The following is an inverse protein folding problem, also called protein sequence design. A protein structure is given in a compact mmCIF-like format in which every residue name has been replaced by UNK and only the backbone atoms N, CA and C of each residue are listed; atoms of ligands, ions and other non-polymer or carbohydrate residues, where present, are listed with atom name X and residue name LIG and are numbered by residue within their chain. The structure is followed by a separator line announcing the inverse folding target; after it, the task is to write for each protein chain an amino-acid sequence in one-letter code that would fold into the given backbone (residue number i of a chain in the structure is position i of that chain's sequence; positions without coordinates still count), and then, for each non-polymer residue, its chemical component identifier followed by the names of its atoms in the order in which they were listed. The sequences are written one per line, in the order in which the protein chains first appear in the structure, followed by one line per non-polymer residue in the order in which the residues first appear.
data_IF_286452772831
#
_entry.id   IF_286452772831
#
_cell.length_a   1.000
_cell.length_b   1.000
_cell.length_c   1.000
_cell.angle_alpha   90.00
_cell.angle_beta   90.00
_cell.angle_gamma   90.00
#
_symmetry.space_group_name_H-M   'P 1'
#
loop_
_entity.id
_entity.type
_entity.pdbx_description
1 polymer ?
#
# COMPACT_ATOMS: atom_id res chain seq x y z
N UNK A 1 -29.99 28.56 -26.28
CA UNK A 1 -29.03 27.69 -26.37
C UNK A 1 -29.28 26.06 -26.13
N UNK A 2 -29.11 25.46 -27.46
CA UNK A 2 -29.43 23.82 -26.69
C UNK A 2 -28.16 23.38 -25.73
N UNK A 3 -29.01 22.60 -25.22
CA UNK A 3 -28.25 21.98 -23.74
C UNK A 3 -27.58 20.87 -24.97
N UNK A 4 -26.44 20.59 -25.09
CA UNK A 4 -25.27 19.22 -25.93
C UNK A 4 -25.19 18.78 -24.73
N UNK A 5 -25.84 17.71 -23.84
CA UNK A 5 -25.16 17.16 -23.11
C UNK A 5 -24.27 16.07 -23.98
N UNK A 6 -22.83 15.80 -23.76
CA UNK A 6 -22.13 15.29 -24.48
C UNK A 6 -22.50 14.02 -24.53
N UNK A 7 -22.45 13.38 -25.87
CA UNK A 7 -22.82 11.88 -26.01
C UNK A 7 -21.73 10.97 -25.63
N UNK A 8 -20.42 11.46 -25.57
CA UNK A 8 -19.08 11.12 -25.58
C UNK A 8 -19.29 10.65 -23.92
N UNK A 9 -19.99 11.50 -22.93
CA UNK A 9 -19.67 11.12 -21.87
C UNK A 9 -20.70 10.15 -20.97
N UNK A 10 -21.65 9.59 -21.99
CA UNK A 10 -22.45 8.70 -21.99
C UNK A 10 -22.27 7.36 -22.18
N UNK A 11 -21.32 6.83 -23.48
CA UNK A 11 -20.87 5.52 -23.62
C UNK A 11 -20.48 5.02 -22.27
N UNK A 12 -18.97 5.80 -21.97
CA UNK A 12 -18.10 5.32 -20.67
C UNK A 12 -19.67 4.93 -19.34
N UNK A 13 -20.16 6.11 -19.14
CA UNK A 13 -20.98 5.97 -18.12
C UNK A 13 -21.86 4.55 -17.86
N UNK A 14 -21.93 3.97 -19.24
CA UNK A 14 -23.03 2.80 -19.54
C UNK A 14 -21.70 1.02 -18.92
N UNK A 15 -20.63 1.66 -18.77
CA UNK A 15 -19.48 0.07 -18.86
C UNK A 15 -20.00 -0.11 -17.44
N UNK A 16 -19.94 -1.51 -17.35
CA UNK A 16 -20.02 -2.48 -16.22
C UNK A 16 -18.75 -2.09 -15.44
N UNK A 17 -18.38 -1.50 -14.19
CA UNK A 17 -16.94 -1.49 -14.05
C UNK A 17 -16.73 -2.74 -13.70
N UNK A 18 -17.02 -3.58 -13.02
CA UNK A 18 -16.67 -5.16 -12.73
C UNK A 18 -16.10 -6.15 -14.05
N UNK A 19 -16.50 -5.66 -14.78
CA UNK A 19 -15.97 -6.41 -16.15
C UNK A 19 -14.83 -5.83 -16.76
N UNK A 20 -14.28 -4.30 -15.99
CA UNK A 20 -12.85 -3.92 -16.75
C UNK A 20 -11.68 -4.45 -16.03
N UNK A 21 -10.51 -4.59 -16.44
CA UNK A 21 -9.71 -4.96 -16.75
C UNK A 21 -8.22 -3.67 -15.57
N UNK A 22 -7.84 -4.07 -14.62
CA UNK A 22 -7.10 -3.29 -13.93
C UNK A 22 -6.60 -1.78 -14.34
N UNK A 23 -5.73 -1.97 -15.90
CA UNK A 23 -4.80 -1.31 -16.61
C UNK A 23 -6.43 -0.08 -16.87
N UNK A 24 -7.23 -0.38 -17.51
CA UNK A 24 -8.48 0.30 -17.76
C UNK A 24 -9.13 1.55 -16.75
N UNK A 25 -8.96 0.25 -15.69
CA UNK A 25 -9.50 1.17 -14.21
C UNK A 25 -8.51 2.41 -13.71
N UNK A 26 -7.05 1.88 -13.79
CA UNK A 26 -6.35 2.30 -13.79
C UNK A 26 -6.10 4.42 -14.65
N UNK A 27 -6.81 4.21 -15.69
CA UNK A 27 -6.60 5.29 -16.30
C UNK A 27 -7.99 5.76 -16.37
N UNK A 28 -9.29 5.41 -16.10
CA UNK A 28 -10.47 5.98 -16.13
C UNK A 28 -11.61 6.14 -15.15
N UNK A 29 -11.41 5.14 -14.17
CA UNK A 29 -11.96 5.23 -12.84
C UNK A 29 -12.49 6.32 -12.23
N UNK A 30 -13.45 6.86 -11.30
CA UNK A 30 -13.66 7.82 -11.08
C UNK A 30 -13.47 9.04 -11.16
N UNK A 31 -12.75 8.71 -12.96
CA UNK A 31 -12.83 10.52 -13.65
C UNK A 31 -14.16 10.55 -14.24
N UNK A 32 -15.18 9.68 -14.42
CA UNK A 32 -16.54 10.15 -15.32
C UNK A 32 -17.29 10.78 -15.04
N UNK A 33 -17.47 11.77 -16.12
CA UNK A 33 -18.42 12.71 -15.44
C UNK A 33 -18.01 13.98 -14.28
N UNK A 34 -16.67 13.80 -14.16
CA UNK A 34 -15.73 14.90 -13.65
C UNK A 34 -15.42 15.78 -14.34
N UNK A 35 -15.10 16.00 -15.33
CA UNK A 35 -14.55 17.19 -16.32
C UNK A 35 -15.24 17.69 -16.83
N UNK A 36 -14.66 19.20 -16.74
CA UNK A 36 -15.29 20.51 -16.80
C UNK A 36 -15.38 20.98 -18.04
N UNK A 37 -16.18 21.96 -18.58
CA UNK A 37 -15.44 22.80 -19.88
C UNK A 37 -15.19 22.03 -20.75
N UNK A 38 -15.51 20.91 -21.16
CA UNK A 38 -14.89 20.05 -21.71
C UNK A 38 -13.30 19.90 -21.73
N UNK A 39 -12.87 19.68 -20.51
CA UNK A 39 -11.57 19.28 -20.15
C UNK A 39 -10.79 17.59 -20.05
N UNK A 40 -9.85 17.53 -21.03
CA UNK A 40 -9.91 15.89 -20.85
C UNK A 40 -9.45 15.20 -19.32
N UNK A 41 -8.83 15.76 -18.52
CA UNK A 41 -8.27 15.83 -17.82
C UNK A 41 -8.98 16.12 -16.24
N UNK A 42 -9.45 15.62 -15.02
CA UNK A 42 -9.96 16.06 -13.77
C UNK A 42 -9.33 17.32 -13.89
N UNK A 43 -9.70 18.48 -13.09
CA UNK A 43 -9.91 19.62 -12.77
C UNK A 43 -9.02 19.54 -11.14
N UNK A 44 -8.08 20.15 -10.54
CA UNK A 44 -7.44 20.52 -9.54
C UNK A 44 -8.59 21.09 -8.55
N UNK A 45 -9.53 21.30 -7.86
CA UNK A 45 -10.33 21.73 -6.92
C UNK A 45 -9.52 22.69 -5.82
N UNK A 46 -8.59 22.99 -6.08
CA UNK A 46 -7.93 24.25 -5.06
C UNK A 46 -8.37 25.02 -4.59
N UNK A 47 -9.80 24.92 -3.77
CA UNK A 47 -10.40 25.55 -2.67
C UNK A 47 -10.66 24.96 -1.42
N UNK A 48 -10.92 25.37 -0.27
CA UNK A 48 -11.20 25.11 0.97
C UNK A 48 -12.59 25.33 1.11
N UNK A 49 -13.43 25.93 0.74
CA UNK A 49 -15.02 26.20 0.91
C UNK A 49 -15.76 26.21 -0.64
N UNK A 50 -16.73 25.80 -0.09
CA UNK A 50 -17.72 25.64 -1.58
C UNK A 50 -19.29 26.40 -0.93
N UNK A 51 -19.37 27.11 -2.32
CA UNK A 51 -20.34 27.92 -2.06
C UNK A 51 -21.54 27.20 -2.73
N UNK A 52 -22.82 27.66 -1.77
CA UNK A 52 -23.95 27.45 -1.98
C UNK A 52 -24.99 28.78 -2.37
N UNK A 53 -26.03 28.68 -3.30
CA UNK A 53 -26.86 29.61 -3.54
C UNK A 53 -27.97 29.81 -2.23
N UNK A 54 -28.55 28.47 -1.83
CA UNK A 54 -29.49 28.41 -1.50
C UNK A 54 -29.04 27.63 0.26
N UNK A 55 -30.09 27.86 0.97
CA UNK A 55 -29.14 27.66 2.24
C UNK A 55 -30.11 25.83 2.56
N UNK A 56 -31.32 25.84 1.83
CA UNK A 56 -31.51 24.03 2.31
C UNK A 56 -31.19 23.59 1.53
N UNK A 57 -30.87 23.73 0.26
CA UNK A 57 -29.38 22.91 -0.14
C UNK A 57 -28.17 22.40 0.37
N UNK A 58 -27.68 23.62 0.72
CA UNK A 58 -26.27 23.85 2.10
C UNK A 58 -26.76 22.94 2.86
N UNK A 59 -27.86 23.01 3.59
CA UNK A 59 -28.44 22.26 4.94
C UNK A 59 -28.17 20.49 4.58
N UNK A 60 -28.91 20.39 3.26
CA UNK A 60 -28.86 18.81 3.03
C UNK A 60 -27.53 18.06 2.66
N UNK A 61 -26.61 19.36 1.88
CA UNK A 61 -25.15 18.66 1.55
C UNK A 61 -24.15 18.47 3.04
N UNK A 62 -24.81 19.07 3.81
CA UNK A 62 -24.07 19.40 5.37
C UNK A 62 -24.29 18.47 5.99
N UNK A 63 -25.63 17.74 5.98
CA UNK A 63 -26.17 16.52 6.67
C UNK A 63 -25.85 14.90 5.75
N UNK A 64 -25.56 15.52 4.49
CA UNK A 64 -25.31 13.74 3.96
C UNK A 64 -26.84 13.80 3.24
N UNK A 65 -27.72 14.18 3.22
CA UNK A 65 -28.99 14.08 2.57
C UNK A 65 -29.10 14.65 0.81
N UNK A 66 -27.84 15.24 0.86
CA UNK A 66 -27.53 15.56 -0.88
C UNK A 66 -25.91 15.53 -1.00
N UNK A 67 -25.34 14.76 -2.32
CA UNK A 67 -24.58 14.72 -2.59
C UNK A 67 -23.99 16.01 -3.04
N UNK A 68 -22.87 17.01 -2.62
CA UNK A 68 -22.14 17.47 -2.09
C UNK A 68 -20.85 17.42 -1.39
N UNK A 69 -20.47 19.00 -1.57
CA UNK A 69 -18.85 19.28 -1.49
C UNK A 69 -19.08 20.66 -0.34
N UNK A 70 -18.61 20.93 1.07
CA UNK A 70 -18.50 21.78 1.94
C UNK A 70 -17.58 22.57 2.15
N UNK A 71 -16.45 21.49 2.43
CA UNK A 71 -15.15 22.15 3.27
C UNK A 71 -14.08 21.35 2.68
N UNK A 72 -13.06 21.25 2.50
CA UNK A 72 -12.04 20.27 1.87
C UNK A 72 -11.70 19.24 2.81
N UNK A 73 -11.28 19.67 3.86
CA UNK A 73 -11.22 19.01 5.02
C UNK A 73 -11.84 17.40 5.34
N UNK A 74 -13.44 17.61 5.16
CA UNK A 74 -14.01 16.86 4.58
C UNK A 74 -13.86 15.99 3.36
N UNK A 75 -14.56 16.53 2.22
CA UNK A 75 -14.56 16.37 0.81
C UNK A 75 -14.08 17.13 -0.05
N UNK A 76 -13.92 16.81 -1.11
CA UNK A 76 -13.18 17.80 -2.44
C UNK A 76 -12.88 16.76 -3.72
N UNK A 77 -13.53 17.68 -4.73
CA UNK A 77 -13.95 17.04 -5.72
C UNK A 77 -12.77 15.62 -6.40
N UNK A 78 -11.64 16.38 -6.49
CA UNK A 78 -9.95 16.27 -7.18
C UNK A 78 -10.04 14.79 -5.89
N UNK A 79 -10.11 14.77 -4.21
CA UNK A 79 -9.84 13.93 -4.24
C UNK A 79 -10.78 12.62 -3.88
N UNK A 80 -12.12 13.02 -4.48
CA UNK A 80 -13.14 12.07 -4.68
C UNK A 80 -12.95 11.12 -5.95
N UNK A 81 -12.23 11.79 -6.84
CA UNK A 81 -11.98 10.72 -8.24
C UNK A 81 -10.67 9.79 -7.98
N UNK A 82 -9.52 10.09 -6.58
CA UNK A 82 -8.65 9.37 -6.50
C UNK A 82 -9.28 8.03 -5.63
N UNK A 83 -10.37 8.50 -4.92
CA UNK A 83 -10.51 7.55 -3.79
C UNK A 83 -11.58 6.75 -4.41
N UNK A 84 -12.50 6.70 -5.62
CA UNK A 84 -12.79 6.06 -6.53
C UNK A 84 -12.06 5.62 -7.35
N UNK A 85 -10.95 6.22 -7.88
CA UNK A 85 -10.41 5.22 -8.54
C UNK A 85 -9.37 3.86 -7.74
N UNK A 86 -8.79 3.86 -6.68
CA UNK A 86 -8.28 2.97 -5.39
C UNK A 86 -9.79 2.16 -5.46
N UNK A 87 -10.58 2.59 -5.33
CA UNK A 87 -11.93 1.61 -4.47
C UNK A 87 -12.24 0.61 -5.79
N UNK A 88 -12.11 1.36 -7.09
CA UNK A 88 -12.65 -0.01 -8.13
C UNK A 88 -11.61 -0.48 -8.65
N UNK A 89 -10.12 -0.31 -7.90
CA UNK A 89 -9.04 -1.29 -8.50
C UNK A 89 -9.02 -2.41 -7.25
N UNK A 90 -9.04 -2.03 -6.14
CA UNK A 90 -9.70 -3.03 -4.63
C UNK A 90 -10.26 -3.83 -4.82
N UNK A 91 -11.45 -3.72 -6.06
CA UNK A 91 -12.99 -4.15 -5.56
C UNK A 91 -13.85 -3.86 -4.77
N UNK A 92 -13.69 -2.59 -3.79
CA UNK A 92 -14.26 -1.75 -2.71
C UNK A 92 -15.88 -1.44 -2.77
N UNK A 93 -16.45 -1.11 -1.80
CA UNK A 93 -17.74 -0.70 -2.00
C UNK A 93 -17.09 0.81 -2.21
N UNK A 94 -16.02 1.64 -1.63
CA UNK A 94 -15.71 3.01 -1.18
C UNK A 94 -13.88 2.64 -0.66
N UNK A 95 -13.49 3.98 -0.79
CA UNK A 95 -12.36 4.38 -0.23
C UNK A 95 -12.24 5.47 0.48
N UNK A 96 -11.41 5.68 1.46
CA UNK A 96 -11.00 7.05 2.04
C UNK A 96 -9.65 7.61 2.15
N UNK A 97 -9.01 8.58 1.52
CA UNK A 97 -7.80 8.91 1.56
C UNK A 97 -7.43 9.58 2.90
N UNK A 98 -5.96 10.16 3.07
CA UNK A 98 -5.21 10.40 3.79
C UNK A 98 -3.70 11.02 3.64
N UNK A 99 -3.54 12.24 4.11
CA UNK A 99 -2.28 12.86 3.99
C UNK A 99 -0.94 11.96 3.96
N UNK A 100 -1.18 10.77 4.82
CA UNK A 100 0.01 9.68 4.41
C UNK A 100 -0.21 8.44 4.71
N UNK A 101 0.67 7.40 3.91
CA UNK A 101 0.51 5.23 4.55
C UNK A 101 0.23 5.52 6.16
N UNK A 102 0.95 6.31 7.40
CA UNK A 102 0.73 6.18 8.62
C UNK A 102 -0.49 7.15 9.12
N UNK A 103 -0.97 8.06 8.54
CA UNK A 103 -2.33 8.80 8.09
C UNK A 103 -3.25 7.42 8.60
N UNK A 104 -3.22 6.80 7.56
CA UNK A 104 -4.14 5.87 6.82
C UNK A 104 -4.03 4.89 7.89
N UNK A 105 -2.87 3.98 8.37
CA UNK A 105 -3.16 3.09 9.26
C UNK A 105 -3.21 3.58 10.62
N UNK A 106 -2.98 4.64 11.44
CA UNK A 106 -3.64 5.33 12.30
C UNK A 106 -5.01 5.94 12.78
N UNK A 107 -5.47 6.38 11.54
CA UNK A 107 -6.71 6.78 11.65
C UNK A 107 -7.89 5.44 11.94
N UNK A 108 -7.49 4.38 10.98
CA UNK A 108 -7.92 3.09 10.99
C UNK A 108 -8.31 2.07 12.15
N UNK A 109 -7.10 2.44 12.84
CA UNK A 109 -7.41 1.53 14.19
C UNK A 109 -7.50 2.29 15.57
N UNK A 110 -7.68 3.94 15.65
CA UNK A 110 -8.24 4.53 16.43
C UNK A 110 -9.80 4.64 16.09
N UNK A 111 -9.81 4.60 14.81
CA UNK A 111 -11.74 4.81 14.19
C UNK A 111 -12.06 3.42 14.63
N UNK A 112 -11.59 2.37 14.77
CA UNK A 112 -11.93 0.99 14.94
C UNK A 112 -12.10 0.28 16.65
N UNK A 113 -10.71 0.77 16.89
CA UNK A 113 -10.87 0.41 18.34
C UNK A 113 -11.10 1.49 19.16
N UNK A 114 -11.51 0.52 20.76
CA UNK A 114 -11.86 1.14 21.86
C UNK A 114 -11.09 0.51 23.18
N UNK A 115 -10.85 1.44 24.56
CA UNK A 115 -10.30 0.81 25.25
C UNK A 115 -10.73 -0.63 26.00
N UNK A 116 -9.70 -1.35 26.28
CA UNK A 116 -10.34 -3.03 26.65
C UNK A 116 -10.17 -4.13 25.15
N UNK A 117 -10.10 -2.86 24.05
CA UNK A 117 -9.69 -4.46 22.59
C UNK A 117 -8.36 -4.44 22.96
N UNK A 118 -8.64 -5.60 21.63
CA UNK A 118 -7.47 -6.51 21.20
C UNK A 118 -6.88 -6.51 19.93
N UNK A 119 -5.74 -6.66 19.96
CA UNK A 119 -5.39 -6.53 18.46
C UNK A 119 -4.41 -7.75 18.06
N UNK A 120 -4.70 -8.82 16.93
CA UNK A 120 -3.65 -9.83 17.02
C UNK A 120 -2.83 -9.53 15.19
N UNK A 121 -1.69 -9.36 15.57
CA UNK A 121 -0.81 -8.79 14.43
C UNK A 121 0.51 -9.15 14.41
N UNK A 122 1.26 -9.42 13.17
CA UNK A 122 2.56 -9.54 12.97
C UNK A 122 3.41 -9.22 13.43
N UNK A 123 4.91 -9.41 13.95
CA UNK A 123 6.19 -8.96 13.99
C UNK A 123 6.74 -8.20 12.71
N UNK A 124 6.92 -8.64 12.19
CA UNK A 124 7.12 -7.92 10.68
C UNK A 124 6.73 -6.74 10.07
N UNK A 125 6.01 -6.13 10.69
CA UNK A 125 4.78 -5.02 10.57
C UNK A 125 5.82 -3.68 9.91
N UNK A 126 5.48 -2.92 9.51
CA UNK A 126 6.53 -1.57 8.91
C UNK A 126 6.61 -0.68 10.19
N UNK A 127 7.65 -0.22 10.24
CA UNK A 127 8.14 0.56 11.77
C UNK A 127 7.37 1.38 12.35
N UNK A 128 6.52 2.14 11.62
CA UNK A 128 5.79 3.09 11.92
C UNK A 128 4.69 2.24 13.02
N UNK A 129 4.15 1.31 12.08
CA UNK A 129 2.94 0.50 12.70
C UNK A 129 3.54 -0.83 13.69
N UNK A 130 4.75 -0.92 13.37
CA UNK A 130 5.19 -1.69 14.81
C UNK A 130 4.99 -0.90 16.15
N UNK A 131 5.50 0.53 16.27
CA UNK A 131 5.61 1.61 16.71
C UNK A 131 4.26 2.05 17.87
N UNK A 132 3.09 2.19 16.40
CA UNK A 132 1.83 1.99 17.02
C UNK A 132 1.58 0.62 17.85
N UNK A 133 1.79 -0.08 17.85
CA UNK A 133 1.32 -1.07 18.48
C UNK A 133 2.08 -1.48 19.86
N UNK A 134 3.09 -1.01 19.64
CA UNK A 134 4.09 -1.27 20.82
C UNK A 134 4.06 -0.20 21.93
N UNK A 135 4.09 1.00 21.51
CA UNK A 135 4.17 2.62 22.18
C UNK A 135 3.15 3.12 21.90
N UNK A 136 2.07 3.31 21.52
CA UNK A 136 0.78 3.77 21.39
C UNK A 136 -0.93 3.28 21.88
N UNK A 137 -1.11 2.27 21.18
CA UNK A 137 -2.40 1.30 21.45
C UNK A 137 -2.13 1.12 23.19
N UNK A 138 -1.61 0.37 23.54
CA UNK A 138 -0.96 0.16 24.72
C UNK A 138 -1.57 1.87 25.93
N UNK A 139 -1.22 2.89 25.93
CA UNK A 139 -1.53 4.13 26.36
C UNK A 139 -2.92 4.54 26.64
N UNK A 140 -3.60 3.39 25.30
CA UNK A 140 -5.46 3.45 25.58
C UNK A 140 -5.78 1.80 25.95
N UNK A 141 -5.71 1.48 26.36
CA UNK A 141 -5.85 0.22 27.06
C UNK A 141 -6.06 -0.65 25.82
N UNK A 142 -5.64 -0.67 24.92
CA UNK A 142 -5.76 -1.63 23.42
C UNK A 142 -4.56 -3.05 24.24
N UNK A 143 -4.77 -3.33 24.03
CA UNK A 143 -3.68 -5.38 24.11
C UNK A 143 -3.21 -5.75 22.75
N UNK A 144 -2.06 -5.41 22.43
CA UNK A 144 -1.79 -5.95 21.31
C UNK A 144 -0.69 -7.21 21.28
N UNK A 145 -1.12 -8.36 21.13
CA UNK A 145 -0.36 -9.88 20.50
C UNK A 145 -0.12 -9.66 18.96
N UNK A 146 1.78 -9.94 19.06
CA UNK A 146 2.22 -9.66 17.85
C UNK A 146 2.47 -11.43 17.80
N UNK A 147 2.64 -12.30 16.74
CA UNK A 147 2.95 -13.57 16.27
C UNK A 147 4.05 -13.21 15.23
N UNK A 148 4.53 -14.65 14.99
CA UNK A 148 5.64 -14.73 14.39
C UNK A 148 4.78 -15.02 13.09
N UNK A 149 5.68 -14.48 11.72
CA UNK A 149 5.06 -13.81 10.75
C UNK A 149 4.50 -15.28 9.46
N UNK A 150 5.47 -16.07 9.66
CA UNK A 150 5.12 -17.15 8.59
C UNK A 150 4.57 -18.37 9.52
N UNK A 151 4.25 -18.29 11.05
CA UNK A 151 3.50 -19.10 11.77
C UNK A 151 2.16 -18.73 11.87
N UNK A 152 1.08 -19.25 10.68
CA UNK A 152 0.06 -19.24 10.18
C UNK A 152 -1.08 -19.89 11.76
N UNK A 153 -0.72 -21.03 11.98
CA UNK A 153 -0.82 -22.19 13.40
C UNK A 153 -0.80 -21.10 14.48
N UNK A 154 0.38 -20.31 14.69
CA UNK A 154 0.54 -19.85 16.11
C UNK A 154 -0.63 -18.48 15.86
N UNK A 155 -0.78 -17.49 14.67
CA UNK A 155 -1.76 -16.29 14.45
C UNK A 155 -2.86 -16.85 14.59
N UNK A 156 -3.38 -18.17 14.19
CA UNK A 156 -5.10 -19.04 14.27
C UNK A 156 -5.37 -19.07 16.08
N UNK A 157 -4.30 -19.47 16.53
CA UNK A 157 -4.18 -20.05 18.15
C UNK A 157 -4.83 -18.63 18.53
N UNK A 158 -4.11 -17.45 18.65
CA UNK A 158 -4.09 -16.18 19.19
C UNK A 158 -5.32 -15.79 18.72
N UNK A 159 -5.78 -15.44 17.57
CA UNK A 159 -7.04 -15.08 16.85
C UNK A 159 -8.24 -15.50 17.40
N UNK A 160 -8.12 -17.52 18.21
CA UNK A 160 -9.38 -18.11 18.64
C UNK A 160 -9.38 -17.66 20.26
N UNK A 161 -8.31 -17.27 20.69
CA UNK A 161 -8.38 -16.95 21.92
C UNK A 161 -8.92 -15.54 22.39
N UNK A 162 -9.92 -14.70 21.21
CA UNK A 162 -10.66 -13.27 20.79
C UNK A 162 -9.50 -12.56 20.85
N UNK A 163 -10.35 -11.75 19.47
CA UNK A 163 -9.76 -10.25 19.19
C UNK A 163 -10.66 -9.61 18.42
N UNK A 164 -10.91 -8.04 18.40
CA UNK A 164 -11.28 -7.06 18.07
C UNK A 164 -10.89 -7.07 16.10
N UNK A 165 -9.79 -7.21 16.30
CA UNK A 165 -8.94 -6.81 14.97
C UNK A 165 -7.77 -7.64 14.72
N UNK A 166 -7.65 -7.82 13.66
CA UNK A 166 -6.49 -8.68 12.74
C UNK A 166 -5.83 -7.75 12.06
N UNK A 167 -4.67 -7.18 12.35
CA UNK A 167 -3.81 -6.49 11.13
C UNK A 167 -2.74 -7.34 10.74
N UNK A 168 -2.55 -7.66 9.41
CA UNK A 168 -1.37 -7.65 8.32
C UNK A 168 -0.72 -7.14 7.41
N UNK A 169 0.33 -7.52 6.91
CA UNK A 169 1.20 -6.79 5.89
C UNK A 169 1.91 -8.13 5.11
N UNK A 170 1.32 -7.89 4.05
CA UNK A 170 1.93 -9.34 3.09
C UNK A 170 1.39 -8.78 1.35
N UNK A 171 3.22 -8.66 1.12
CA UNK A 171 4.24 -9.34 1.46
C UNK A 171 4.57 -8.47 2.36
N UNK A 172 5.39 -9.08 3.47
CA UNK A 172 5.82 -8.04 4.58
C UNK A 172 7.42 -7.42 4.78
N UNK A 173 7.82 -6.30 4.85
CA UNK A 173 8.82 -5.23 4.64
C UNK A 173 9.84 -6.21 6.24
N UNK A 174 11.32 -6.64 5.92
CA UNK A 174 12.07 -5.87 4.31
C UNK A 174 11.64 -7.46 3.45
N UNK A 175 11.83 -8.76 4.38
CA UNK A 175 12.23 -10.24 3.89
C UNK A 175 10.94 -10.99 3.04
N UNK A 176 9.51 -9.86 3.03
CA UNK A 176 8.78 -10.67 1.77
C UNK A 176 8.11 -11.80 2.42
N UNK A 177 7.84 -12.25 3.83
CA UNK A 177 7.14 -13.24 4.04
C UNK A 177 6.11 -13.06 3.56
N UNK A 178 5.10 -14.22 3.71
CA UNK A 178 3.55 -13.99 2.62
C UNK A 178 2.95 -15.23 4.26
N UNK A 179 1.40 -14.29 3.72
CA UNK A 179 0.62 -14.79 4.78
C UNK A 179 -0.50 -15.23 4.32
N UNK A 180 -1.01 -16.21 4.14
CA UNK A 180 -2.31 -16.71 3.71
C UNK A 180 -3.51 -15.85 3.97
N UNK A 181 -3.67 -14.46 3.01
CA UNK A 181 -4.55 -13.59 3.67
C UNK A 181 -6.25 -14.64 3.90
N UNK A 182 -6.92 -15.68 2.65
CA UNK A 182 -8.10 -16.46 2.75
C UNK A 182 -7.99 -17.47 4.38
N UNK A 183 -7.18 -18.11 4.63
CA UNK A 183 -6.88 -18.91 5.79
C UNK A 183 -6.94 -17.98 6.72
N UNK A 184 -6.25 -16.85 6.82
CA UNK A 184 -6.14 -16.06 8.47
C UNK A 184 -7.48 -15.16 8.74
N UNK A 185 -8.42 -14.51 7.29
CA UNK A 185 -9.56 -13.59 7.33
C UNK A 185 -10.25 -14.74 7.84
N UNK A 186 -10.43 -16.12 6.97
CA UNK A 186 -11.33 -16.86 8.28
C UNK A 186 -11.23 -17.11 9.21
N UNK A 187 -10.25 -17.55 10.00
CA UNK A 187 -9.97 -17.66 10.94
C UNK A 187 -10.37 -15.96 11.95
N UNK A 188 -10.10 -15.37 11.48
CA UNK A 188 -10.92 -13.78 12.27
C UNK A 188 -12.13 -13.37 12.26
N UNK A 189 -12.85 -13.88 10.83
CA UNK A 189 -14.22 -13.81 11.03
C UNK A 189 -15.16 -15.07 12.18
N UNK A 190 -14.07 -15.78 12.32
CA UNK A 190 -15.01 -16.93 13.22
C UNK A 190 -14.49 -16.77 14.59
N UNK A 191 -13.97 -15.78 15.02
CA UNK A 191 -13.45 -14.45 16.00
C UNK A 191 -14.81 -13.68 16.71
N UNK A 192 -15.04 -13.11 15.46
CA UNK A 192 -15.92 -12.18 15.23
C UNK A 192 -14.78 -10.59 15.09
N UNK A 193 -13.41 -10.70 14.94
CA UNK A 193 -12.43 -9.74 14.58
C UNK A 193 -12.45 -9.20 13.18
N UNK A 194 -12.58 -7.74 12.99
CA UNK A 194 -11.96 -6.79 11.81
C UNK A 194 -10.63 -7.08 11.39
N UNK A 195 -10.62 -7.85 9.47
CA UNK A 195 -9.33 -8.26 9.32
C UNK A 195 -8.71 -6.59 8.35
N UNK A 196 -7.65 -6.28 8.59
CA UNK A 196 -6.71 -4.93 8.22
C UNK A 196 -5.59 -5.32 7.32
N UNK A 197 -5.67 -5.45 6.22
CA UNK A 197 -4.27 -5.63 5.35
C UNK A 197 -3.41 -4.67 5.16
N UNK A 198 -2.38 -4.22 5.18
CA UNK A 198 -1.63 -3.12 4.40
C UNK A 198 -0.80 -3.82 2.92
N UNK A 199 -1.41 -3.21 2.14
CA UNK A 199 -1.58 -4.31 0.65
C UNK A 199 -0.30 -3.24 -0.13
N UNK A 200 0.59 -2.08 0.59
CA UNK A 200 1.47 -1.12 -0.13
C UNK A 200 2.54 -1.99 -1.12
N UNK A 201 3.00 -3.20 -0.47
CA UNK A 201 3.88 -4.08 -1.20
C UNK A 201 3.42 -4.68 -2.79
N UNK A 202 2.44 -5.18 -2.55
CA UNK A 202 1.38 -5.55 -3.72
C UNK A 202 1.31 -5.02 -4.81
N UNK A 203 0.56 -3.58 -4.14
CA UNK A 203 -0.38 -3.11 -4.94
C UNK A 203 -1.83 -3.62 -5.13
N UNK A 204 -2.54 -3.09 -5.69
CA UNK A 204 -4.04 -3.45 -6.17
C UNK A 204 -3.83 -4.48 -7.73
N UNK A 205 -2.96 -4.35 -8.30
CA UNK A 205 -2.32 -4.85 -9.27
C UNK A 205 -1.78 -6.45 -9.42
N UNK A 206 -1.27 -6.77 -8.15
CA UNK A 206 -0.92 -8.05 -7.65
C UNK A 206 -1.48 -8.51 -6.87
N UNK A 207 -2.09 -7.99 -6.06
CA UNK A 207 -3.11 -8.61 -4.83
C UNK A 207 -4.41 -7.65 -4.51
N UNK A 208 -5.46 -8.44 -4.37
CA UNK A 208 -6.62 -7.51 -4.00
C UNK A 208 -7.16 -8.48 -2.46
N UNK A 209 -6.91 -8.07 -1.57
CA UNK A 209 -7.25 -8.24 0.20
C UNK A 209 -8.80 -8.67 -0.18
N UNK A 210 -9.29 -6.94 -0.15
CA UNK A 210 -10.90 -7.77 -0.14
C UNK A 210 -11.53 -8.92 -0.84
N UNK A 211 -10.74 -9.30 -1.58
CA UNK A 211 -11.33 -10.40 -2.84
C UNK A 211 -10.94 -12.26 -1.98
N UNK A 212 -9.81 -12.19 -0.85
CA UNK A 212 -9.58 -12.81 -0.46
C UNK A 212 -10.60 -12.86 0.95
N UNK A 213 -11.33 -12.23 1.12
CA UNK A 213 -11.82 -11.89 2.30
C UNK A 213 -11.53 -11.42 3.86
N UNK A 214 -10.85 -10.08 3.55
CA UNK A 214 -10.17 -8.96 4.45
C UNK A 214 -11.66 -8.06 4.31
N UNK A 215 -11.77 -7.33 5.19
CA UNK A 215 -12.38 -6.29 4.94
C UNK A 215 -11.74 -5.15 4.80
N UNK A 216 -10.90 -4.56 5.55
CA UNK A 216 -10.31 -3.30 4.70
C UNK A 216 -8.89 -4.01 4.00
N UNK A 217 -8.17 -3.13 2.93
CA UNK A 217 -7.31 -2.55 2.46
C UNK A 217 -6.92 -1.84 2.36
N UNK A 218 -5.33 -1.47 2.83
CA UNK A 218 -4.64 0.08 3.34
C UNK A 218 -3.74 -0.02 2.37
N UNK A 219 -3.32 1.10 1.69
CA UNK A 219 -2.44 1.41 0.93
C UNK A 219 -1.35 3.13 1.46
N UNK A 220 -0.07 2.60 1.79
CA UNK A 220 0.84 4.06 1.18
C UNK A 220 0.59 4.40 -0.72
N UNK A 221 -0.07 5.39 -0.92
CA UNK A 221 0.05 5.92 -2.25
C UNK A 221 0.90 6.24 -2.52
N UNK A 222 1.79 6.68 -2.05
CA UNK A 222 3.35 7.19 -1.49
C UNK A 222 4.08 6.23 -2.79
N UNK A 223 3.86 5.17 -2.43
CA UNK A 223 4.45 4.22 -3.05
C UNK A 223 4.39 3.72 -4.29
N UNK A 224 3.89 2.67 -4.88
CA UNK A 224 3.48 2.42 -6.44
C UNK A 224 2.43 2.55 -6.81
N UNK A 225 1.81 3.27 -6.23
CA UNK A 225 0.37 4.32 -6.71
C UNK A 225 0.74 5.56 -7.28
N UNK A 226 1.45 6.49 -6.23
CA UNK A 226 2.06 7.54 -6.97
C UNK A 226 2.77 7.30 -8.15
N UNK A 227 3.69 6.44 -7.69
CA UNK A 227 4.85 5.40 -8.24
C UNK A 227 6.39 6.63 -8.47
N UNK A 228 6.74 7.60 -8.56
CA UNK A 228 7.08 8.87 -9.05
C UNK A 228 8.09 9.80 -7.40
N UNK A 229 7.93 9.21 -6.22
CA UNK A 229 8.61 9.95 -5.46
C UNK A 229 8.37 10.97 -4.80
N UNK A 230 7.25 11.61 -5.79
CA UNK A 230 6.89 12.87 -5.32
C UNK A 230 5.61 13.37 -4.39
N UNK A 231 5.25 12.41 -4.02
CA UNK A 231 3.62 12.63 -3.13
C UNK A 231 4.04 12.02 -2.13
N UNK A 232 3.08 12.30 -0.84
CA UNK A 232 2.68 11.83 0.54
C UNK A 232 1.13 11.37 0.18
N UNK A 233 1.09 9.86 0.39
CA UNK A 233 -0.93 9.58 0.39
C UNK A 233 -1.20 8.54 0.87
N UNK A 234 -1.95 8.08 1.66
CA UNK A 234 -2.54 7.32 2.68
C UNK A 234 -3.69 6.28 1.93
N UNK A 235 -4.35 5.89 1.93
CA UNK A 235 -5.53 5.13 1.31
C UNK A 235 -5.73 4.22 1.77
N UNK A 236 -7.17 4.24 2.36
CA UNK A 236 -7.90 2.99 3.00
C UNK A 236 -9.42 2.40 2.22
N UNK A 237 -9.34 1.19 1.53
CA UNK A 237 -10.70 0.58 1.18
C UNK A 237 -11.16 -0.59 1.75
N UNK A 238 -12.59 -0.84 1.86
CA UNK A 238 -13.29 -1.46 2.44
C UNK A 238 -14.61 -0.99 2.52
N UNK A 239 -15.55 -1.82 2.93
CA UNK A 239 -17.20 -1.75 3.24
C UNK A 239 -17.43 -0.15 3.53
N UNK A 240 -18.73 0.46 2.85
CA UNK A 240 -19.37 1.54 3.15
C UNK A 240 -19.37 1.84 4.66
N UNK A 241 -19.57 1.00 5.30
CA UNK A 241 -19.84 1.10 7.03
C UNK A 241 -18.48 1.26 7.38
N UNK A 242 -17.50 0.30 7.30
CA UNK A 242 -16.28 0.56 8.17
C UNK A 242 -15.39 1.97 7.43
N UNK A 243 -15.43 2.24 5.78
CA UNK A 243 -14.84 3.25 5.84
C UNK A 243 -15.67 4.57 6.07
N UNK A 244 -16.58 4.93 6.52
CA UNK A 244 -17.13 6.17 7.19
C UNK A 244 -17.05 6.05 8.31
N UNK A 245 -16.58 4.83 9.71
CA UNK A 245 -16.38 5.28 10.46
C UNK A 245 -14.92 5.70 10.78
N UNK A 246 -13.90 5.43 9.64
CA UNK A 246 -12.88 5.96 9.43
C UNK A 246 -12.84 7.28 9.00
N UNK A 247 -13.32 7.76 7.78
CA UNK A 247 -13.63 8.86 7.68
C UNK A 247 -14.15 9.74 8.43
N UNK A 248 -15.34 9.18 9.33
CA UNK A 248 -15.71 10.28 10.69
C UNK A 248 -14.24 10.91 11.56
N UNK A 249 -13.55 9.84 11.70
CA UNK A 249 -12.52 9.68 12.85
C UNK A 249 -11.31 10.64 12.17
N UNK A 250 -11.59 10.75 10.48
CA UNK A 250 -10.10 11.45 10.34
C UNK A 250 -10.67 12.84 9.80
N UNK A 251 -11.98 13.44 9.39
CA UNK A 251 -12.50 15.04 9.91
C UNK A 251 -12.40 15.50 11.06
N UNK A 252 -12.42 14.90 12.35
CA UNK A 252 -11.78 15.39 13.78
C UNK A 252 -10.04 15.19 13.56
N UNK A 253 -9.49 14.58 13.52
CA UNK A 253 -7.96 14.78 13.71
C UNK A 253 -7.14 15.61 12.35
N UNK A 254 -7.85 15.79 11.14
CA UNK A 254 -7.39 16.63 10.17
C UNK A 254 -6.25 15.71 9.91
N UNK A 255 -6.09 14.20 9.61
CA UNK A 255 -5.25 13.54 8.73
C UNK A 255 -6.02 13.66 7.10
N UNK A 256 -6.15 14.90 6.32
CA UNK A 256 -7.46 14.76 5.49
C UNK A 256 -6.16 14.33 4.17
N UNK A 257 -6.03 14.91 2.93
CA UNK A 257 -5.08 14.67 1.86
C UNK A 257 -5.96 16.30 0.41
N UNK A 258 -4.60 16.42 -0.14
CA UNK A 258 -4.70 18.10 -0.53
C UNK A 258 -5.11 17.97 -1.76
N UNK A 259 -5.80 18.42 -2.71
CA UNK A 259 -6.37 18.66 -3.64
C UNK A 259 -5.03 18.32 -4.70
N UNK A 260 -4.05 19.06 -5.02
CA UNK A 260 -2.49 18.35 -6.08
C UNK A 260 -1.80 16.97 -5.93
N UNK A 261 -2.24 17.12 -3.95
CA UNK A 261 -1.55 15.46 -3.89
C UNK A 261 -2.44 14.44 -4.56
N UNK A 262 -3.81 14.48 -4.03
CA UNK A 262 -4.47 13.39 -4.94
C UNK A 262 -4.43 13.42 -6.71
N UNK A 263 -4.32 14.85 -7.35
CA UNK A 263 -4.26 14.79 -8.93
C UNK A 263 -2.91 14.06 -9.21
N UNK A 264 -1.68 15.09 -8.42
CA UNK A 264 -0.48 13.95 -8.96
C UNK A 264 -0.68 12.17 -8.83
N UNK A 265 -1.15 11.60 -7.45
CA UNK A 265 -1.59 10.43 -7.30
C UNK A 265 -2.35 9.66 -8.65
N UNK A 266 -3.12 10.50 -8.87
CA UNK A 266 -3.99 10.44 -9.98
C UNK A 266 -2.98 10.18 -11.40
N UNK A 267 -2.44 11.11 -11.83
CA UNK A 267 -2.42 11.28 -12.98
C UNK A 267 -0.40 9.35 -12.94
N UNK A 268 0.21 9.65 -11.73
CA UNK A 268 0.65 8.17 -11.17
C UNK A 268 -0.08 7.27 -11.73
N UNK A 269 -1.21 7.06 -11.29
CA UNK A 269 -1.99 5.71 -11.38
C UNK A 269 -2.64 5.69 -13.16
N UNK A 270 -2.57 6.47 -14.13
CA UNK A 270 -2.45 6.37 -15.08
C UNK A 270 -1.75 5.69 -15.93
N UNK A 271 -0.47 4.83 -15.40
CA UNK A 271 0.50 4.01 -15.64
C UNK A 271 0.72 2.54 -14.81
N UNK A 272 -0.09 2.68 -13.51
CA UNK A 272 0.14 1.91 -12.76
C UNK A 272 0.65 0.28 -13.01
N UNK A 273 -0.19 -0.04 -14.12
CA UNK A 273 -0.35 -1.57 -14.55
C UNK A 273 0.88 -1.49 -15.49
N UNK A 274 1.19 -0.97 -16.13
CA UNK A 274 2.48 -0.84 -17.13
C UNK A 274 3.78 -0.98 -16.07
N UNK A 275 3.80 0.13 -15.24
CA UNK A 275 4.61 0.01 -13.99
C UNK A 275 5.10 -1.19 -13.36
N UNK A 276 3.92 -1.56 -12.71
CA UNK A 276 3.92 -2.67 -12.11
C UNK A 276 4.55 -3.94 -12.96
N UNK A 277 3.58 -4.19 -13.70
CA UNK A 277 4.20 -5.53 -14.62
C UNK A 277 5.65 -5.38 -15.07
N UNK A 278 6.60 -4.59 -15.26
CA UNK A 278 7.49 -4.04 -15.71
C UNK A 278 8.21 -4.58 -14.30
N UNK A 279 8.04 -4.00 -13.34
CA UNK A 279 8.64 -3.94 -12.05
C UNK A 279 8.48 -5.52 -11.06
N UNK A 280 7.97 -6.50 -11.72
CA UNK A 280 7.47 -8.00 -11.60
C UNK A 280 8.13 -8.61 -12.87
N UNK A 281 8.51 -8.11 -14.08
CA UNK A 281 9.33 -8.47 -15.01
C UNK A 281 11.13 -8.10 -14.40
N UNK A 282 11.10 -7.20 -14.27
CA UNK A 282 12.79 -6.87 -13.72
C UNK A 282 12.69 -7.51 -12.37
N UNK A 283 12.20 -7.31 -11.22
CA UNK A 283 12.56 -8.15 -10.08
C UNK A 283 12.70 -9.93 -10.34
N UNK A 284 12.06 -9.86 -10.98
CA UNK A 284 12.54 -11.91 -10.90
C UNK A 284 13.16 -12.04 -11.54
N UNK A 285 13.93 -11.44 -13.04
CA UNK A 285 14.89 -11.79 -13.28
C UNK A 285 16.33 -11.11 -12.59
N UNK A 286 16.39 -10.52 -11.95
CA UNK A 286 17.27 -9.62 -10.76
C UNK A 286 17.31 -11.22 -9.71
N UNK A 287 16.11 -11.37 -9.22
CA UNK A 287 15.96 -12.06 -8.29
C UNK A 287 16.62 -13.39 -8.73
N UNK A 288 16.70 -14.49 -9.84
CA UNK A 288 17.16 -15.13 -10.29
C UNK A 288 18.15 -14.96 -10.86
N UNK A 289 19.18 -14.23 -11.14
CA UNK A 289 20.55 -13.91 -11.46
C UNK A 289 21.25 -13.44 -9.92
N UNK A 290 20.36 -13.36 -8.95
CA UNK A 290 21.11 -13.18 -7.72
C UNK A 290 21.42 -14.23 -7.14
N UNK A 291 20.33 -15.19 -7.26
CA UNK A 291 19.96 -16.37 -6.58
C UNK A 291 21.01 -17.27 -6.94
N UNK A 292 21.93 -17.59 -7.73
CA UNK A 292 22.75 -17.93 -8.91
C UNK A 292 24.24 -17.16 -8.43
N UNK A 293 23.97 -16.27 -7.62
CA UNK A 293 25.47 -15.90 -7.37
C UNK A 293 26.24 -15.80 -6.91
N UNK A 294 27.44 -16.28 -6.23
CA UNK A 294 28.46 -16.86 -5.64
C UNK A 294 29.05 -15.94 -4.23
N UNK A 295 28.02 -15.05 -4.61
CA UNK A 295 28.82 -13.59 -3.31
C UNK A 295 27.19 -13.12 -2.50
N UNK A 296 26.28 -13.92 -3.15
CA UNK A 296 25.05 -14.06 -2.40
C UNK A 296 24.36 -15.09 -1.37
N UNK A 297 24.47 -15.03 -0.01
CA UNK A 297 23.84 -16.09 0.81
C UNK A 297 22.41 -16.56 0.70
N UNK A 298 21.74 -15.65 -0.07
CA UNK A 298 20.05 -15.95 0.42
C UNK A 298 19.25 -14.52 -0.46
N UNK A 299 18.39 -15.07 -1.02
CA UNK A 299 17.73 -13.77 -1.78
C UNK A 299 16.08 -14.39 -1.16
N UNK A 300 15.11 -13.67 -0.41
CA UNK A 300 14.20 -13.26 -0.65
C UNK A 300 13.20 -12.57 -1.58
N UNK A 301 12.40 -13.35 -2.25
CA UNK A 301 11.44 -13.10 -3.50
C UNK A 301 10.56 -13.98 -3.67
N UNK A 302 9.39 -13.73 -3.30
CA UNK A 302 8.10 -14.30 -3.37
C UNK A 302 7.94 -15.40 -4.71
N UNK A 303 8.27 -15.14 -5.62
CA UNK A 303 8.59 -15.12 -7.35
C UNK A 303 9.51 -16.79 -7.18
N UNK A 304 10.64 -16.92 -6.49
CA UNK A 304 11.67 -17.63 -6.26
C UNK A 304 10.79 -19.35 -6.08
N UNK A 305 11.26 -20.71 -6.43
CA UNK A 305 10.58 -21.65 -5.94
C UNK A 305 11.64 -21.97 -4.18
N UNK A 306 12.28 -21.39 -4.35
CA UNK A 306 12.76 -21.21 -2.71
C UNK A 306 12.46 -20.43 -1.75
N UNK A 307 11.14 -19.82 -2.31
CA UNK A 307 10.76 -18.67 -0.89
C UNK A 307 9.50 -19.64 -0.34
N UNK A 308 9.98 -19.72 1.11
CA UNK A 308 9.27 -20.44 1.54
C UNK A 308 7.26 -20.24 1.74
N UNK A 309 7.04 -18.93 1.13
CA UNK A 309 5.74 -18.74 0.76
C UNK A 309 5.09 -18.38 -0.50
N UNK A 310 6.30 -19.29 -1.19
CA UNK A 310 6.08 -19.02 -2.81
C UNK A 310 4.63 -19.67 -3.24
N UNK A 311 4.25 -20.75 -3.01
CA UNK A 311 2.79 -21.65 -3.20
C UNK A 311 2.13 -20.47 -2.74
N UNK A 312 1.66 -19.84 -1.22
CA UNK A 312 0.61 -18.85 -0.95
C UNK A 312 0.86 -17.67 -1.64
N UNK A 313 1.71 -17.60 -2.43
CA UNK A 313 1.86 -16.03 -3.68
C UNK A 313 0.93 -16.77 -4.37
N UNK A 314 1.47 -17.33 -4.93
CA UNK A 314 0.86 -17.90 -6.40
C UNK A 314 -0.01 -18.00 -6.53
N UNK A 315 -0.89 -18.52 -5.20
CA UNK A 315 -2.69 -18.27 -5.04
C UNK A 315 -3.00 -17.40 -5.09
N UNK A 316 -2.33 -16.19 -4.27
CA UNK A 316 -3.46 -15.54 -4.18
C UNK A 316 -2.97 -14.01 -4.57
N UNK A 317 -1.47 -13.97 -5.53
CA UNK A 317 -0.98 -12.93 -5.94
C UNK A 317 -1.16 -13.18 -7.65
N UNK A 318 -0.91 -12.03 -8.30
CA UNK A 318 -1.17 -12.25 -9.88
C UNK A 318 0.69 -11.82 -10.46
N UNK A 319 1.26 -11.56 -9.33
CA UNK A 319 2.64 -10.99 -9.33
C UNK A 319 3.21 -10.73 -8.53
N UNK A 320 4.48 -10.92 -8.34
CA UNK A 320 5.00 -11.06 -7.06
C UNK A 320 5.99 -9.80 -6.68
N UNK A 321 5.94 -9.11 -7.25
CA UNK A 321 5.80 -7.62 -6.65
C UNK A 321 7.80 -6.94 -7.19
N UNK A 322 7.86 -5.29 -6.96
CA UNK A 322 8.46 -4.99 -7.32
C UNK A 322 9.83 -4.81 -6.21
N UNK A 323 9.89 -5.36 -5.22
CA UNK A 323 10.63 -5.61 -4.35
C UNK A 323 11.14 -7.42 -3.80
N UNK A 324 12.88 -7.09 -4.49
CA UNK A 324 13.57 -7.91 -3.68
C UNK A 324 14.23 -7.45 -2.65
N UNK A 325 14.85 -8.70 -1.69
CA UNK A 325 15.82 -8.69 -0.96
C UNK A 325 16.77 -9.25 -0.74
N UNK A 326 18.02 -9.35 -0.53
CA UNK A 326 19.18 -10.30 -0.71
C UNK A 326 20.09 -9.78 0.38
N UNK A 327 21.08 -10.93 0.88
CA UNK A 327 22.11 -10.96 2.06
C UNK A 327 22.96 -11.01 1.27
N UNK A 328 24.05 -10.36 1.29
CA UNK A 328 25.84 -10.23 0.89
C UNK A 328 26.22 -11.43 1.81
N UNK A 329 27.25 -11.99 1.15
CA UNK A 329 28.42 -12.90 2.66
C UNK A 329 29.36 -11.81 2.52
N UNK A 330 29.14 -11.90 4.35
CA UNK A 330 30.78 -11.18 4.56
C UNK A 330 30.15 -9.95 5.32
N UNK A 331 28.82 -9.68 6.24
CA UNK A 331 28.59 -8.59 6.61
C UNK A 331 28.20 -7.38 6.30
N UNK A 332 28.20 -6.50 7.07
CA UNK A 332 27.94 -4.76 6.68
C UNK A 332 29.12 -3.90 6.28
N UNK A 333 30.02 -4.85 6.20
CA UNK A 333 30.97 -3.84 5.44
C UNK A 333 31.00 -3.88 4.10
N UNK A 334 30.73 -5.33 3.61
CA UNK A 334 30.80 -5.73 2.23
C UNK A 334 29.57 -5.02 1.64
N UNK A 335 28.13 -5.08 2.46
CA UNK A 335 27.22 -4.46 1.92
C UNK A 335 27.48 -2.66 1.52
N UNK A 336 28.56 -2.17 2.39
CA UNK A 336 28.81 -0.58 2.28
C UNK A 336 29.36 -0.40 0.96
N UNK A 337 30.49 -1.57 0.67
CA UNK A 337 31.42 -1.34 -0.50
C UNK A 337 30.33 -1.81 -1.61
N UNK A 338 29.48 -2.96 -1.65
CA UNK A 338 28.32 -2.59 -2.78
C UNK A 338 27.76 -1.39 -3.16
N UNK A 339 26.88 -1.46 -2.28
CA UNK A 339 26.02 -0.14 -1.97
C UNK A 339 26.84 0.90 -2.88
N UNK A 340 27.86 1.39 -1.86
CA UNK A 340 28.72 2.40 -2.45
C UNK A 340 29.18 2.73 -4.03
N UNK A 341 29.17 1.29 -4.69
CA UNK A 341 29.72 1.00 -5.96
C UNK A 341 28.82 0.90 -6.97
N UNK A 342 27.19 0.84 -6.70
CA UNK A 342 26.38 0.95 -7.57
C UNK A 342 26.64 2.36 -8.37
N UNK A 343 25.70 2.26 -9.53
CA UNK A 343 26.23 3.53 -10.18
C UNK A 343 24.73 4.05 -10.93
N UNK A 344 23.83 3.00 -11.07
CA UNK A 344 22.37 3.25 -11.43
C UNK A 344 21.20 3.84 -10.30
N UNK A 345 21.43 2.57 -8.95
CA UNK A 345 21.14 2.87 -8.12
C UNK A 345 20.69 3.87 -7.10
N UNK A 346 19.55 4.66 -6.86
CA UNK A 346 20.03 5.22 -5.44
C UNK A 346 19.75 5.00 -3.99
N UNK A 347 20.76 5.39 -3.37
CA UNK A 347 20.70 5.03 -1.90
C UNK A 347 19.67 5.79 -1.60
N UNK A 348 18.38 5.42 -0.84
CA UNK A 348 17.45 6.17 -0.59
C UNK A 348 16.61 5.17 0.33
N UNK A 349 15.92 5.79 1.47
CA UNK A 349 14.64 5.50 1.76
C UNK A 349 13.05 5.09 1.09
N UNK A 350 12.19 4.56 0.94
CA UNK A 350 11.12 4.80 0.30
C UNK A 350 11.12 3.15 -0.97
N UNK A 351 10.26 3.04 -2.21
CA UNK A 351 10.23 1.95 -2.39
C UNK A 351 8.58 2.51 -3.57
N UNK A 352 9.35 1.33 -4.43
CA UNK A 352 7.78 1.49 -5.16
C UNK A 352 8.18 2.68 -6.57
N UNK A 353 8.89 3.05 -6.97
CA UNK A 353 9.22 4.35 -7.72
C UNK A 353 9.61 3.66 -9.05
N UNK A 354 9.41 4.45 -9.93
CA UNK A 354 9.73 4.35 -11.57
C UNK A 354 11.70 4.06 -11.57
N UNK A 355 12.43 4.74 -10.47
CA UNK A 355 13.80 4.77 -10.44
C UNK A 355 14.20 3.49 -9.30
N UNK A 356 15.33 2.53 -9.65
CA UNK A 356 15.51 1.74 -8.67
C UNK A 356 16.51 2.30 -7.21
N UNK A 357 15.88 1.47 -6.15
CA UNK A 357 15.84 2.01 -5.15
C UNK A 357 17.00 1.10 -4.29
N UNK A 358 17.81 1.26 -3.67
CA UNK A 358 18.47 0.24 -2.78
C UNK A 358 18.66 0.47 -1.08
N UNK A 359 18.57 0.14 0.11
CA UNK A 359 19.32 0.05 1.34
C UNK A 359 19.36 -0.98 2.23
N UNK A 360 19.94 -0.77 3.05
CA UNK A 360 20.07 -1.80 3.97
C UNK A 360 18.93 -1.57 5.39
N UNK A 361 18.20 -2.33 5.40
CA UNK A 361 16.77 -1.91 6.56
C UNK A 361 17.48 -1.36 7.91
N UNK A 362 18.78 -1.76 8.27
CA UNK A 362 19.05 -0.71 9.23
C UNK A 362 19.74 0.61 9.04
N UNK A 363 19.57 1.14 8.21
CA UNK A 363 19.35 2.68 7.69
C UNK A 363 18.60 2.94 7.20
N UNK A 364 17.51 2.84 7.13
CA UNK A 364 15.98 2.90 6.09
C UNK A 364 14.77 2.48 6.96
N UNK A 365 13.99 1.33 6.64
CA UNK A 365 12.67 0.73 7.30
C UNK A 365 12.96 0.68 8.79
N UNK A 366 13.94 -0.05 9.37
CA UNK A 366 14.19 -0.43 10.80
C UNK A 366 15.64 -0.03 11.27
N UNK A 367 15.32 1.57 11.17
CA UNK A 367 16.36 2.05 11.65
C UNK A 367 16.90 2.68 13.68
N UNK A 368 15.38 2.33 13.65
CA UNK A 368 14.65 2.11 15.44
C UNK A 368 15.00 1.33 15.57
N UNK A 369 15.35 0.23 15.53
CA UNK A 369 16.07 -1.24 16.28
C UNK A 369 16.98 -1.52 16.54
N UNK A 370 17.51 -2.17 17.11
CA UNK A 370 19.04 -2.64 17.40
C UNK A 370 18.97 -3.73 16.45
N UNK A 371 20.65 -4.21 17.01
CA UNK A 371 20.76 -5.27 15.98
C UNK A 371 20.20 -6.38 16.32
N UNK A 372 20.50 -6.45 17.68
CA UNK A 372 19.62 -7.85 18.40
C UNK A 372 17.84 -8.16 18.06
N UNK A 373 16.96 -6.52 17.83
CA UNK A 373 15.83 -6.37 17.92
C UNK A 373 15.65 -7.49 15.98
N UNK A 374 16.40 -6.71 15.29
CA UNK A 374 16.65 -6.89 13.72
C UNK A 374 16.95 -8.32 13.72
N UNK A 375 18.14 -8.91 14.50
CA UNK A 375 18.54 -10.78 14.32
C UNK A 375 17.28 -11.61 14.39
N UNK A 376 16.28 -10.69 15.74
CA UNK A 376 15.40 -11.52 15.84
C UNK A 376 14.28 -11.52 14.89
N UNK A 377 14.17 -10.39 14.60
CA UNK A 377 12.74 -10.63 13.29
C UNK A 377 13.78 -11.50 12.15
N UNK A 378 14.75 -11.78 11.78
CA UNK A 378 14.96 -12.57 10.53
C UNK A 378 15.68 -11.70 9.74
N UNK A 379 16.64 -10.38 10.16
CA UNK A 379 16.88 -9.24 9.42
C UNK A 379 18.37 -9.39 9.67
N UNK A 380 19.08 -9.56 8.91
CA UNK A 380 20.62 -9.76 8.65
C UNK A 380 21.42 -8.44 8.68
N UNK A 381 22.39 -7.83 9.50
CA UNK A 381 23.02 -6.49 9.32
C UNK A 381 23.38 -7.00 7.36
N UNK A 382 23.77 -8.14 7.26
CA UNK A 382 24.29 -8.26 5.31
C UNK A 382 22.96 -7.97 4.44
N UNK A 383 21.31 -7.59 5.05
CA UNK A 383 20.19 -7.35 4.08
C UNK A 383 21.01 -6.19 3.56
N UNK A 384 20.29 -6.66 1.79
CA UNK A 384 19.91 -4.96 0.80
C UNK A 384 18.60 -5.36 0.19
N UNK A 385 17.45 -4.56 0.91
CA UNK A 385 16.45 -4.53 0.45
C UNK A 385 16.62 -3.27 -1.07
N UNK A 386 16.07 -4.10 -1.71
CA UNK A 386 16.04 -3.56 -3.81
C UNK A 386 14.93 -3.38 -3.41
N UNK A 387 14.67 -2.15 -4.43
CA UNK A 387 13.52 -1.77 -5.17
C UNK A 387 13.11 -1.79 -6.43
N UNK A 388 12.89 -2.26 -7.45
CA UNK A 388 13.20 -2.14 -8.50
C UNK A 388 12.55 -1.31 -9.19
N UNK A 389 13.12 -0.74 -10.11
CA UNK A 389 12.14 0.81 -11.24
C UNK A 389 12.07 0.04 -12.67
N UNK A 390 11.88 1.09 -13.56
CA UNK A 390 11.48 0.37 -14.83
C UNK A 390 12.60 0.68 -15.75
N UNK A 391 13.41 0.91 -15.63
CA UNK A 391 14.80 0.33 -16.26
C UNK A 391 15.13 -0.44 -16.63
N UNK A 392 15.65 -0.61 -17.73
CA UNK A 392 16.55 -1.94 -18.38
C UNK A 392 17.17 -2.85 -17.84
N UNK A 393 16.54 -3.93 -17.13
CA UNK A 393 16.75 -5.24 -16.39
C UNK A 393 18.49 -5.58 -16.74
N UNK A 394 18.59 -5.48 -18.06
CA UNK A 394 20.07 -6.12 -18.21
C UNK A 394 21.42 -5.10 -17.74
N UNK A 395 20.93 -3.50 -17.63
CA UNK A 395 21.83 -2.64 -17.31
C UNK A 395 21.46 -2.67 -15.48
N UNK A 396 20.50 -2.75 -14.63
CA UNK A 396 20.30 -3.05 -13.66
C UNK A 396 21.35 -4.34 -13.29
N UNK A 397 21.39 -5.39 -13.69
CA UNK A 397 22.19 -6.46 -13.62
C UNK A 397 23.71 -6.13 -13.85
N UNK A 398 24.11 -5.03 -15.25
CA UNK A 398 25.33 -5.26 -15.24
C UNK A 398 25.87 -4.04 -14.16
N UNK A 399 24.61 -2.87 -13.20
CA UNK A 399 25.58 -2.15 -12.45
C UNK A 399 25.73 -3.54 -11.27
N UNK A 400 25.01 -4.28 -10.87
CA UNK A 400 24.81 -5.05 -9.47
C UNK A 400 26.14 -6.32 -9.99
N UNK A 401 26.49 -6.62 -11.20
CA UNK A 401 27.68 -7.67 -11.09
C UNK A 401 29.13 -6.17 -10.91
N UNK A 402 29.19 -4.93 -11.72
CA UNK A 402 30.27 -4.57 -11.60
C UNK A 402 30.62 -3.80 -9.70
N UNK A 403 29.66 -3.71 -8.73
CA UNK A 403 29.23 -3.67 -7.69
C UNK A 403 29.94 -4.73 -7.22
N UNK A 404 29.40 -5.61 -7.10
CA UNK A 404 29.61 -7.19 -6.26
C UNK A 404 31.00 -7.57 -7.06
N UNK A 405 31.60 -7.35 -8.37
CA UNK A 405 33.32 -7.30 -8.19
C UNK A 405 34.13 -6.62 -7.05
N UNK A 406 33.57 -5.91 -6.34
CA UNK A 406 34.56 -5.06 -5.37
C UNK A 406 34.39 -5.71 -4.39
N UNK A 407 34.21 -6.83 -3.69
CA UNK A 407 33.93 -7.94 -2.86
C UNK A 407 34.18 -9.15 -3.05
#
# INVERSE_FOLDING_TARGET
MRNGKNEYHQIIKSMDKSKLKAGTLSVWAGEQGKMIENSHTVPIFNTVTFAYKDLDEWHEAATGKRSGHIYSRNTNPTVSVLEEKVAALEGAETAVSFSSGMGAISNTLFALLKPGDRVVSIRDSYGGTSRLFLEFLPKYNIDVQLCETDNHEELEREIAKGCDLVYLESPTNPTLKIIDLERISSAAHKAGAITVVDNTFASPINQNPLALGCDISIHSATKFLGGHSDTLCGIVCGSKKLVKMIFQFREINGACLHAETAYNVIRGMKTLELRVERQNKNAMKIAEYLHNHPKIEQVFYPGLLSHKGHEIAKKQMRGFGGILSFELRGGFEVVKTVLHNLKLVHLAASLGSVTTLAGPPRTTSHVELTEQQRADLGIPESLVRYSVGIENVEDLIADLEQALEKV
#
